data_IF_698407435379
#
_entry.id   IF_698407435379
#
_cell.length_a   1.000
_cell.length_b   1.000
_cell.length_c   1.000
_cell.angle_alpha   90.00
_cell.angle_beta   90.00
_cell.angle_gamma   90.00
#
_symmetry.space_group_name_H-M   'P 1'
#
loop_
_entity.id
_entity.type
_entity.pdbx_description
1 polymer ?
#
# COMPACT_ATOMS: atom_id res chain seq x y z
N UNK A 1 3.16 15.70 -6.78
CA UNK A 1 3.27 15.01 -5.62
C UNK A 1 4.32 16.04 -4.00
N UNK A 2 5.22 16.22 -4.25
CA UNK A 2 6.21 17.26 -3.61
C UNK A 2 5.28 18.09 -2.84
N UNK A 3 5.04 19.07 -3.62
CA UNK A 3 3.98 20.64 -3.06
C UNK A 3 3.10 19.55 -2.21
N UNK A 4 2.31 18.61 -2.09
CA UNK A 4 1.52 18.27 -1.45
C UNK A 4 1.75 17.80 -0.12
N UNK A 5 2.94 17.30 0.00
CA UNK A 5 3.88 16.75 1.09
C UNK A 5 4.04 17.61 1.84
N UNK A 6 4.95 18.75 1.24
CA UNK A 6 5.68 20.06 1.97
C UNK A 6 4.44 21.02 2.26
N UNK A 7 2.91 20.82 1.82
CA UNK A 7 1.70 22.13 2.72
C UNK A 7 1.25 21.34 3.02
N UNK A 8 1.25 19.97 3.22
CA UNK A 8 0.71 19.09 4.24
C UNK A 8 -0.12 19.60 5.55
N UNK A 9 1.05 20.15 6.38
CA UNK A 9 0.81 20.06 7.85
C UNK A 9 0.25 21.61 7.89
N UNK A 10 0.59 22.28 6.90
CA UNK A 10 -0.42 23.95 6.79
C UNK A 10 -1.63 23.69 6.56
N UNK A 11 -1.95 23.07 5.80
CA UNK A 11 -3.20 22.64 5.27
C UNK A 11 -4.34 22.02 5.96
N UNK A 12 -3.66 21.05 6.72
CA UNK A 12 -4.21 20.22 7.91
C UNK A 12 -4.96 21.60 8.79
N UNK A 13 -3.50 22.13 9.49
CA UNK A 13 -3.94 22.98 10.77
C UNK A 13 -4.81 24.51 9.96
N UNK A 14 -5.28 24.84 8.93
CA UNK A 14 -6.06 25.46 8.32
C UNK A 14 -7.38 25.00 8.37
N UNK A 15 -7.48 24.20 7.86
CA UNK A 15 -8.48 23.05 7.75
C UNK A 15 -9.42 22.80 9.15
N UNK A 16 -9.05 22.19 9.83
CA UNK A 16 -8.72 21.83 11.11
C UNK A 16 -9.32 23.35 12.22
N UNK A 17 -8.67 24.07 12.24
CA UNK A 17 -9.21 25.47 12.68
C UNK A 17 -10.71 26.13 11.68
N UNK A 18 -10.73 26.24 10.72
CA UNK A 18 -11.53 26.32 9.32
C UNK A 18 -12.97 25.39 10.25
N UNK A 19 -12.83 24.12 10.66
CA UNK A 19 -13.79 23.18 11.49
C UNK A 19 -14.30 23.22 12.39
N UNK A 20 -13.30 23.89 13.46
CA UNK A 20 -13.22 23.80 14.97
C UNK A 20 -14.19 25.26 15.35
N UNK A 21 -14.27 26.45 14.08
CA UNK A 21 -14.56 27.60 13.81
C UNK A 21 -16.09 27.41 13.78
N UNK A 22 -16.35 26.63 12.95
CA UNK A 22 -17.95 26.29 12.38
C UNK A 22 -18.62 25.13 13.37
N UNK A 23 -17.45 24.61 14.20
CA UNK A 23 -18.83 23.66 14.73
C UNK A 23 -18.68 24.14 15.75
N UNK A 24 -17.52 25.22 16.91
CA UNK A 24 -17.85 25.81 18.09
C UNK A 24 -16.72 24.84 19.05
N UNK A 25 -16.35 23.21 18.32
CA UNK A 25 -16.10 22.38 19.37
C UNK A 25 -14.69 22.13 18.99
N UNK A 26 -13.71 21.80 20.04
CA UNK A 26 -12.27 21.35 19.59
C UNK A 26 -12.31 20.32 19.32
N UNK A 27 -10.93 19.22 18.29
CA UNK A 27 -11.28 17.69 17.93
C UNK A 27 -10.69 17.53 19.68
N UNK A 28 -11.55 16.55 19.69
CA UNK A 28 -11.07 15.57 21.45
C UNK A 28 -10.02 14.27 21.08
N UNK A 29 -9.96 13.61 19.93
CA UNK A 29 -9.44 13.08 19.19
C UNK A 29 -8.75 13.25 17.72
N UNK A 30 -7.08 12.71 17.61
CA UNK A 30 -7.01 12.82 16.06
C UNK A 30 -6.89 11.14 15.66
N UNK A 31 -7.32 10.86 14.13
CA UNK A 31 -7.33 9.66 13.74
C UNK A 31 -6.84 9.94 12.10
N UNK A 32 -5.85 9.83 12.33
CA UNK A 32 -4.84 9.66 10.77
C UNK A 32 -4.16 8.71 10.51
N UNK A 33 -3.89 8.89 9.18
CA UNK A 33 -2.84 7.56 8.19
C UNK A 33 -1.52 8.36 9.13
N UNK A 34 -0.78 6.78 9.12
CA UNK A 34 0.63 7.32 9.88
C UNK A 34 1.91 7.84 9.41
N UNK A 35 1.63 8.08 7.98
CA UNK A 35 2.05 9.25 6.78
C UNK A 35 2.07 10.40 7.67
N UNK A 36 0.98 10.79 7.95
CA UNK A 36 0.63 12.32 8.74
C UNK A 36 1.72 12.16 10.20
N UNK A 37 2.40 12.57 10.39
CA UNK A 37 3.82 12.32 11.19
C UNK A 37 3.71 13.65 12.09
N UNK A 38 3.12 14.74 11.94
CA UNK A 38 2.48 15.65 12.64
C UNK A 38 1.14 15.43 13.40
N UNK A 39 0.66 14.50 13.65
CA UNK A 39 -0.69 14.05 14.22
C UNK A 39 -0.73 14.45 15.48
N UNK A 40 0.75 13.91 16.03
CA UNK A 40 0.81 14.22 17.66
C UNK A 40 1.30 15.79 17.52
N UNK A 41 1.67 16.55 17.12
CA UNK A 41 1.34 18.36 17.14
C UNK A 41 0.40 18.48 17.43
N UNK A 42 -0.71 17.86 16.58
CA UNK A 42 -1.94 18.84 16.54
C UNK A 42 -3.08 18.45 18.07
N UNK A 43 -2.46 17.05 18.02
CA UNK A 43 -3.04 16.36 19.38
C UNK A 43 -2.50 17.36 20.84
N UNK A 44 -1.10 17.32 20.68
CA UNK A 44 -0.72 18.31 21.70
C UNK A 44 -1.27 19.71 21.47
N UNK A 45 -1.36 20.41 20.68
CA UNK A 45 -2.23 21.71 20.72
C UNK A 45 -3.08 21.82 21.02
N UNK A 46 -4.23 20.65 20.99
CA UNK A 46 -5.83 20.39 21.26
C UNK A 46 -5.61 19.84 23.23
N UNK A 47 -4.68 20.67 23.55
CA UNK A 47 -4.70 20.13 25.02
C UNK A 47 -4.03 18.47 25.10
N UNK A 48 -3.48 17.88 24.48
CA UNK A 48 -2.89 16.50 24.71
C UNK A 48 -4.13 15.45 24.28
N UNK A 49 -5.18 15.60 23.47
CA UNK A 49 -6.02 14.87 23.60
C UNK A 49 -5.27 13.29 22.71
N UNK A 50 -6.01 12.52 22.73
CA UNK A 50 -5.25 10.82 21.68
C UNK A 50 -5.31 11.33 20.45
N UNK A 51 -3.65 10.88 20.51
CA UNK A 51 -3.51 10.50 18.55
C UNK A 51 -3.52 9.35 18.34
N UNK A 52 -4.31 8.82 17.51
CA UNK A 52 -4.48 7.46 17.03
C UNK A 52 -3.89 7.59 15.46
N UNK A 53 -3.24 6.31 14.96
CA UNK A 53 -2.66 6.28 13.89
C UNK A 53 -2.96 4.75 13.15
N UNK A 54 -3.35 5.13 11.97
CA UNK A 54 -3.40 3.82 11.28
C UNK A 54 -2.50 3.71 10.05
N UNK A 55 -1.81 2.38 10.22
CA UNK A 55 -0.85 2.12 9.55
C UNK A 55 -1.67 1.12 7.92
N UNK A 56 -1.68 2.22 7.10
CA UNK A 56 -2.64 0.71 5.97
C UNK A 56 -2.00 -0.60 4.86
N UNK A 57 -0.47 -0.84 5.18
CA UNK A 57 0.05 -1.68 5.05
C UNK A 57 0.54 -2.91 5.82
N UNK A 58 1.64 -3.55 5.95
CA UNK A 58 1.65 -4.88 6.00
C UNK A 58 2.67 -4.13 7.95
N UNK A 59 2.72 -5.35 8.60
CA UNK A 59 3.77 -5.64 10.09
C UNK A 59 5.04 -5.15 9.37
N UNK A 60 5.46 -6.29 8.62
CA UNK A 60 6.60 -5.98 8.17
C UNK A 60 7.63 -4.67 7.92
N UNK A 61 6.54 -3.93 6.64
CA UNK A 61 6.98 -2.86 6.12
C UNK A 61 6.86 -1.23 7.55
N UNK A 62 6.05 -1.89 8.43
CA UNK A 62 6.10 -0.65 9.45
C UNK A 62 7.41 -0.44 10.08
N UNK A 63 8.05 -2.41 10.81
CA UNK A 63 8.93 -2.45 11.61
C UNK A 63 10.27 -2.10 10.59
N UNK A 64 10.18 -2.52 8.98
CA UNK A 64 11.19 -1.85 8.45
C UNK A 64 11.81 -0.58 8.33
N UNK A 65 10.75 0.81 8.52
CA UNK A 65 10.80 1.84 8.52
C UNK A 65 11.22 2.84 9.89
N UNK A 66 10.66 1.48 11.33
CA UNK A 66 10.98 1.97 12.38
C UNK A 66 12.55 1.61 12.77
N UNK A 67 12.89 0.83 11.90
CA UNK A 67 14.53 0.38 11.77
C UNK A 67 15.57 1.02 10.96
N UNK A 68 14.93 2.31 10.33
CA UNK A 68 15.89 3.10 8.89
C UNK A 68 17.12 3.27 9.45
N UNK A 69 16.88 3.75 10.78
CA UNK A 69 18.48 4.41 11.16
C UNK A 69 19.35 3.14 11.41
N UNK A 70 18.98 2.05 12.06
CA UNK A 70 19.79 0.78 12.40
C UNK A 70 20.36 0.09 10.93
N UNK A 71 19.05 0.22 9.96
CA UNK A 71 19.16 -0.37 8.53
C UNK A 71 20.06 0.09 7.48
N UNK A 72 19.88 1.75 8.18
CA UNK A 72 21.38 2.20 7.28
C UNK A 72 22.26 2.41 7.55
N UNK A 73 22.66 2.30 9.11
CA UNK A 73 23.83 1.80 9.93
C UNK A 73 24.63 0.75 9.38
N UNK A 74 23.97 -0.48 8.73
CA UNK A 74 24.85 -1.75 7.94
C UNK A 74 25.16 -1.19 6.91
N UNK A 75 24.41 -0.56 6.02
CA UNK A 75 24.95 0.05 5.04
C UNK A 75 25.97 0.68 4.90
N UNK A 76 26.33 1.47 5.64
CA UNK A 76 27.31 2.54 6.10
C UNK A 76 28.43 1.62 6.70
N UNK A 77 28.12 0.76 7.15
CA UNK A 77 29.35 -0.07 8.30
C UNK A 77 29.87 -1.42 7.33
N UNK A 78 29.38 -1.34 6.39
CA UNK A 78 29.87 -2.15 4.87
C UNK A 78 30.46 -1.66 4.16
N UNK A 79 31.43 -0.94 3.67
CA UNK A 79 32.55 -0.50 2.67
C UNK A 79 33.05 -1.38 2.37
N UNK A 80 32.91 -2.74 2.01
CA UNK A 80 34.08 -3.58 1.72
C UNK A 80 33.89 -4.22 0.34
N UNK A 81 34.78 -4.51 -0.75
CA UNK A 81 35.81 -5.44 -1.33
C UNK A 81 34.75 -6.29 -2.07
N UNK A 82 33.60 -6.89 -1.67
CA UNK A 82 32.57 -7.94 -2.71
C UNK A 82 31.54 -7.81 -2.52
N UNK A 83 30.65 -6.65 -2.36
CA UNK A 83 29.52 -6.48 -3.54
C UNK A 83 29.04 -4.85 -2.60
N UNK A 84 27.51 -4.70 -2.86
CA UNK A 84 27.01 -3.88 -2.27
C UNK A 84 26.14 -4.39 -1.46
N UNK A 85 26.31 -3.58 0.22
CA UNK A 85 25.76 -4.50 1.28
C UNK A 85 24.40 -5.18 1.36
N UNK A 86 23.90 -4.63 0.31
CA UNK A 86 22.02 -4.64 -0.27
C UNK A 86 22.03 -6.20 0.02
N UNK A 87 22.80 -7.07 -0.20
CA UNK A 87 22.11 -8.46 -0.25
C UNK A 87 22.75 -9.20 1.20
N UNK A 88 22.81 -8.80 2.04
CA UNK A 88 22.95 -8.96 3.51
C UNK A 88 21.77 -9.06 4.05
N UNK A 89 21.13 -10.33 4.74
CA UNK A 89 19.89 -10.77 5.49
C UNK A 89 19.61 -10.14 7.02
N UNK A 90 18.24 -9.93 7.13
CA UNK A 90 18.22 -8.48 8.47
C UNK A 90 18.09 -9.64 9.61
N UNK A 91 19.17 -10.38 9.72
CA UNK A 91 19.16 -11.79 11.03
C UNK A 91 18.53 -10.66 12.50
N UNK A 92 19.14 -9.12 12.06
CA UNK A 92 19.04 -8.46 13.62
C UNK A 92 17.81 -7.77 14.26
N UNK A 93 16.40 -8.55 13.07
CA UNK A 93 15.26 -7.78 12.86
C UNK A 93 14.05 -8.84 13.69
N UNK A 94 13.21 -8.50 14.44
CA UNK A 94 12.70 -9.28 14.83
C UNK A 94 11.36 -10.24 13.40
N UNK A 95 11.23 -11.31 13.14
CA UNK A 95 10.58 -11.80 11.87
C UNK A 95 11.05 -11.24 10.67
N UNK A 96 12.28 -10.99 10.46
CA UNK A 96 12.63 -10.06 9.03
C UNK A 96 13.81 -11.16 8.71
N UNK A 97 14.15 -12.50 9.24
CA UNK A 97 15.66 -12.89 8.75
C UNK A 97 15.97 -12.89 7.56
N UNK A 98 14.98 -13.32 6.49
CA UNK A 98 14.76 -13.78 5.51
C UNK A 98 14.73 -12.78 4.72
N UNK A 99 14.21 -11.18 4.81
CA UNK A 99 15.16 -10.24 4.09
C UNK A 99 15.95 -9.94 4.07
N UNK A 100 16.14 -9.23 2.84
CA UNK A 100 17.29 -8.78 2.32
C UNK A 100 17.25 -7.47 2.37
N UNK A 101 18.93 -6.50 2.29
CA UNK A 101 18.58 -5.19 2.49
C UNK A 101 17.75 -4.50 1.17
N UNK A 102 18.29 -5.44 0.35
CA UNK A 102 18.00 -4.94 -0.87
C UNK A 102 16.66 -4.91 -1.36
N UNK A 103 15.33 -6.05 -0.47
CA UNK A 103 14.47 -6.37 -0.23
C UNK A 103 13.47 -5.25 0.45
N UNK A 104 13.93 -3.92 1.24
CA UNK A 104 13.39 -2.97 1.94
C UNK A 104 12.66 -2.03 1.65
N UNK A 105 11.96 -1.35 1.65
CA UNK A 105 11.16 -0.13 1.23
C UNK A 105 12.05 0.88 0.65
N UNK A 106 11.80 1.29 -0.53
CA UNK A 106 12.86 2.13 -1.22
C UNK A 106 13.35 3.54 -0.27
N UNK A 107 12.48 4.09 0.52
CA UNK A 107 12.03 5.36 1.11
C UNK A 107 13.69 4.84 2.29
N UNK A 108 14.12 3.82 2.31
CA UNK A 108 14.95 3.57 3.54
C UNK A 108 16.39 3.59 2.32
N UNK A 109 16.05 3.43 1.42
CA UNK A 109 17.54 3.41 0.52
C UNK A 109 17.85 5.08 -0.18
N UNK A 110 16.99 5.96 0.11
CA UNK A 110 17.16 6.85 -0.39
C UNK A 110 18.44 7.65 -0.19
N UNK A 111 18.87 8.66 -1.52
CA UNK A 111 19.86 9.19 -0.50
C UNK A 111 19.99 10.06 0.39
N UNK A 112 19.29 10.98 0.40
CA UNK A 112 18.73 11.98 1.07
C UNK A 112 17.28 11.60 2.37
N UNK A 113 16.96 11.55 3.34
CA UNK A 113 15.82 11.48 3.95
C UNK A 113 14.90 12.56 4.20
N UNK A 114 15.59 13.84 3.53
CA UNK A 114 14.90 14.97 3.39
C UNK A 114 14.25 15.41 2.47
N UNK A 115 14.10 14.57 1.32
CA UNK A 115 13.21 15.03 -0.25
C UNK A 115 11.81 14.03 0.56
N UNK A 116 10.82 14.89 0.01
CA UNK A 116 10.09 14.90 0.52
C UNK A 116 9.00 13.81 0.66
N UNK A 117 8.85 12.46 -0.25
CA UNK A 117 8.12 11.40 -0.09
C UNK A 117 9.45 10.58 1.33
N UNK A 118 10.80 10.24 1.19
CA UNK A 118 11.26 9.81 2.01
C UNK A 118 11.75 10.48 3.53
N UNK A 119 11.69 11.46 3.08
CA UNK A 119 11.40 12.18 4.59
C UNK A 119 10.32 12.52 5.38
N UNK A 120 8.85 12.27 4.81
CA UNK A 120 7.92 12.27 5.25
C UNK A 120 7.88 10.96 6.19
N UNK A 121 8.43 9.85 5.39
CA UNK A 121 8.52 8.45 5.85
C UNK A 121 9.27 8.26 7.28
N UNK A 122 10.49 8.64 6.68
CA UNK A 122 11.35 8.63 8.15
C UNK A 122 10.93 9.62 9.12
N UNK A 123 10.17 10.48 8.81
CA UNK A 123 9.60 11.87 10.18
C UNK A 123 8.40 11.16 10.93
N UNK A 124 7.58 10.02 10.09
CA UNK A 124 6.81 9.36 10.76
C UNK A 124 7.34 8.11 11.19
N UNK A 125 8.63 7.22 10.97
CA UNK A 125 8.85 6.77 11.99
C UNK A 125 9.60 7.03 13.48
N UNK A 126 10.00 8.31 13.34
CA UNK A 126 10.67 8.88 14.50
C UNK A 126 8.87 9.37 15.44
N UNK A 127 8.00 9.74 14.71
CA UNK A 127 6.93 10.14 15.64
C UNK A 127 6.32 9.26 16.07
N UNK A 128 5.87 8.48 15.36
CA UNK A 128 5.00 7.04 15.76
C UNK A 128 5.38 6.59 17.01
N UNK A 129 6.23 7.02 17.82
CA UNK A 129 6.61 6.38 19.20
C UNK A 129 5.72 7.05 20.00
N UNK A 130 5.29 8.46 19.76
CA UNK A 130 4.68 9.38 20.70
C UNK A 130 2.97 9.12 20.45
N UNK A 131 2.67 8.14 19.16
CA UNK A 131 0.92 8.01 19.08
C UNK A 131 0.58 7.35 20.01
N UNK A 132 -0.64 7.30 20.67
CA UNK A 132 -1.50 6.76 22.06
C UNK A 132 -1.60 5.12 21.26
N UNK A 133 -1.87 4.95 19.96
CA UNK A 133 -2.28 3.61 19.48
C UNK A 133 -1.92 3.73 18.25
N UNK A 134 -1.15 2.51 17.58
CA UNK A 134 -1.00 2.19 15.81
C UNK A 134 -1.99 1.06 15.68
N UNK A 135 -3.09 1.85 14.32
CA UNK A 135 -3.73 0.42 14.41
C UNK A 135 -3.13 0.09 12.64
N UNK A 136 -3.24 -1.45 12.48
CA UNK A 136 -2.87 -1.92 11.53
C UNK A 136 -3.88 -2.50 10.91
N UNK A 137 -3.90 -2.30 9.66
CA UNK A 137 -4.64 -3.26 8.94
C UNK A 137 -4.13 -4.65 8.29
N UNK A 138 -4.25 -5.62 9.68
CA UNK A 138 -3.52 -6.53 9.52
C UNK A 138 -3.99 -7.19 10.68
N UNK A 139 -3.49 -8.81 10.64
CA UNK A 139 -3.91 -9.71 12.20
C UNK A 139 -2.46 -10.58 12.45
N UNK A 140 -2.97 -10.52 13.49
CA UNK A 140 -1.28 -10.91 14.77
C UNK A 140 -1.33 -12.55 14.21
N UNK A 141 -1.96 -13.43 13.85
CA UNK A 141 -1.21 -14.91 12.98
C UNK A 141 -0.81 -14.51 11.73
N UNK A 142 -0.91 -13.27 10.81
CA UNK A 142 -0.17 -13.40 9.99
C UNK A 142 1.31 -13.17 10.16
N UNK A 143 2.24 -12.14 11.08
CA UNK A 143 3.42 -12.06 11.33
C UNK A 143 3.64 -12.30 12.78
N UNK A 144 3.02 -12.71 13.58
CA UNK A 144 3.45 -12.80 15.04
C UNK A 144 4.67 -12.43 15.83
N UNK A 145 5.74 -12.84 14.73
CA UNK A 145 7.29 -12.12 15.72
C UNK A 145 6.91 -10.90 15.22
N UNK A 146 7.22 -10.05 14.58
CA UNK A 146 7.07 -8.64 13.92
C UNK A 146 6.07 -8.00 14.55
N UNK A 147 4.61 -8.33 14.94
CA UNK A 147 4.03 -7.48 15.58
C UNK A 147 4.30 -7.40 17.02
N UNK A 148 4.41 -8.60 17.94
CA UNK A 148 5.29 -8.31 19.15
C UNK A 148 6.51 -7.37 19.51
N UNK A 149 7.45 -7.59 18.53
CA UNK A 149 8.14 -6.15 18.47
C UNK A 149 7.82 -4.72 18.53
N UNK A 150 6.58 -4.83 17.14
CA UNK A 150 6.23 -3.77 16.91
C UNK A 150 5.17 -3.27 18.65
N UNK A 151 4.86 -4.02 19.11
CA UNK A 151 4.24 -3.89 20.73
C UNK A 151 5.36 -3.54 21.63
N UNK A 152 6.26 -4.15 21.48
CA UNK A 152 7.26 -3.56 22.30
C UNK A 152 8.05 -2.04 22.32
N UNK A 153 7.70 -1.56 21.07
CA UNK A 153 8.39 -0.14 20.40
C UNK A 153 7.15 1.24 20.66
N UNK A 154 6.04 0.34 20.83
CA UNK A 154 5.25 1.75 20.01
C UNK A 154 3.92 1.51 21.62
N UNK A 155 3.19 2.47 22.15
CA UNK A 155 2.37 2.10 23.49
C UNK A 155 1.35 1.43 23.09
N UNK A 156 0.70 1.43 22.01
CA UNK A 156 0.00 0.30 22.13
C UNK A 156 -0.42 0.28 20.15
N UNK A 157 -0.57 -1.61 20.18
CA UNK A 157 -0.68 -1.74 18.58
C UNK A 157 -2.20 -2.92 18.50
N UNK A 158 -3.01 -2.21 17.47
CA UNK A 158 -4.26 -2.86 17.40
C UNK A 158 -4.11 -3.63 15.78
N UNK A 159 -3.89 -4.48 15.56
CA UNK A 159 -4.21 -5.34 14.82
C UNK A 159 -5.73 -6.02 14.08
N UNK A 160 -6.60 -4.66 13.64
CA UNK A 160 -7.79 -4.97 13.17
C UNK A 160 -8.18 -5.40 12.00
N UNK A 161 -7.25 -5.88 10.94
CA UNK A 161 -7.57 -6.04 9.82
C UNK A 161 -7.80 -8.10 9.68
N UNK A 162 -8.11 -8.87 7.77
CA UNK A 162 -8.06 -7.72 7.36
C UNK A 162 -9.11 -7.48 7.04
N UNK A 163 -9.50 -5.55 6.89
CA UNK A 163 -10.42 -4.84 6.34
C UNK A 163 -11.34 -5.53 5.25
N UNK A 164 -11.02 -6.11 4.38
CA UNK A 164 -11.61 -6.80 3.66
C UNK A 164 -12.72 -7.72 3.89
N UNK A 165 -12.18 -8.69 5.23
CA UNK A 165 -13.24 -9.74 5.77
C UNK A 165 -13.88 -8.75 6.61
N UNK A 166 -14.40 -7.27 6.91
CA UNK A 166 -14.90 -6.82 7.51
C UNK A 166 -16.29 -6.28 7.04
N UNK A 167 -17.76 -6.61 7.46
CA UNK A 167 -19.36 -6.68 7.45
C UNK A 167 -19.35 -4.73 8.01
N UNK A 168 -19.29 -4.02 6.98
CA UNK A 168 -19.71 -2.69 7.15
C UNK A 168 -21.25 -2.86 7.66
N UNK A 169 -20.95 -1.89 8.91
CA UNK A 169 -22.46 -1.47 9.84
C UNK A 169 -23.23 -0.67 9.14
N UNK A 170 -22.93 -0.30 7.66
CA UNK A 170 -23.64 0.90 6.82
C UNK A 170 -23.22 0.47 5.39
N UNK A 171 -23.90 0.47 4.68
CA UNK A 171 -24.63 0.19 3.47
C UNK A 171 -23.00 0.29 2.65
N UNK A 172 -22.37 -0.75 2.22
CA UNK A 172 -21.32 -0.39 1.10
C UNK A 172 -21.43 0.67 0.07
N UNK A 173 -20.81 1.47 -0.24
CA UNK A 173 -21.34 2.38 -1.70
C UNK A 173 -21.41 0.81 -2.29
N UNK A 174 -22.08 1.14 -3.51
CA UNK A 174 -22.18 -0.02 -4.51
C UNK A 174 -20.96 -0.07 -5.22
N UNK A 175 -20.13 -1.26 -5.14
CA UNK A 175 -18.87 -1.53 -5.47
C UNK A 175 -20.05 -2.22 -7.27
N UNK A 176 -19.48 -1.09 -8.38
CA UNK A 176 -19.74 -0.43 -9.61
C UNK A 176 -19.20 -1.62 -10.33
N UNK A 177 -19.61 -2.33 -11.28
CA UNK A 177 -19.23 -3.38 -12.68
C UNK A 177 -19.67 -2.40 -13.45
N UNK A 178 -19.49 -1.67 -13.66
CA UNK A 178 -19.64 -0.77 -14.76
C UNK A 178 -19.45 -1.44 -16.09
N UNK A 179 -18.01 -2.19 -16.21
CA UNK A 179 -17.53 -2.84 -17.69
C UNK A 179 -18.47 -4.79 -16.97
N UNK A 180 -19.22 -4.70 -16.86
CA UNK A 180 -19.72 -6.14 -16.71
C UNK A 180 -18.56 -7.07 -16.46
N UNK A 181 -17.85 -6.96 -15.53
CA UNK A 181 -16.68 -8.08 -15.25
C UNK A 181 -17.40 -9.32 -14.73
N UNK A 182 -18.18 -9.43 -13.99
CA UNK A 182 -18.77 -10.48 -13.20
C UNK A 182 -19.19 -11.17 -14.21
N UNK A 183 -20.34 -10.67 -14.84
CA UNK A 183 -21.04 -11.53 -15.97
C UNK A 183 -20.28 -11.64 -17.21
N UNK A 184 -19.03 -11.04 -17.49
CA UNK A 184 -17.93 -11.73 -18.12
C UNK A 184 -17.45 -13.03 -17.98
N UNK A 185 -16.67 -13.27 -16.39
CA UNK A 185 -16.27 -14.29 -16.10
C UNK A 185 -17.54 -15.43 -16.00
N UNK A 186 -18.52 -15.26 -15.32
CA UNK A 186 -19.58 -16.43 -15.49
C UNK A 186 -19.82 -16.92 -17.16
N UNK A 187 -19.52 -16.10 -17.96
CA UNK A 187 -19.84 -16.44 -19.42
C UNK A 187 -18.22 -17.18 -19.86
N UNK A 188 -17.74 -17.46 -19.11
CA UNK A 188 -16.09 -17.91 -19.55
C UNK A 188 -16.42 -19.68 -19.33
N UNK A 189 -15.84 -20.44 -20.49
CA UNK A 189 -16.45 -21.96 -20.27
C UNK A 189 -16.02 -22.76 -18.98
N UNK A 190 -16.68 -23.49 -18.57
CA UNK A 190 -16.56 -24.37 -17.24
C UNK A 190 -15.50 -24.76 -16.49
N UNK A 191 -14.37 -24.73 -17.81
CA UNK A 191 -13.27 -25.64 -16.76
C UNK A 191 -11.98 -24.16 -17.56
N UNK A 192 -12.45 -23.31 -17.32
CA UNK A 192 -11.41 -22.21 -17.89
C UNK A 192 -11.50 -21.24 -16.89
N UNK A 193 -10.01 -21.15 -16.21
CA UNK A 193 -9.98 -20.41 -15.51
C UNK A 193 -8.83 -18.91 -16.04
N UNK A 194 -9.73 -17.73 -15.30
CA UNK A 194 -8.98 -16.49 -15.89
C UNK A 194 -7.86 -16.01 -15.10
N UNK A 195 -7.08 -15.04 -15.81
CA UNK A 195 -6.14 -14.33 -14.93
C UNK A 195 -6.34 -13.07 -14.46
N UNK A 196 -6.12 -12.76 -13.53
CA UNK A 196 -6.58 -11.33 -12.87
C UNK A 196 -5.58 -10.81 -12.87
N UNK A 197 -5.53 -8.98 -14.09
CA UNK A 197 -4.25 -8.44 -13.54
C UNK A 197 -4.69 -7.31 -13.08
N UNK A 198 -4.06 -6.46 -12.47
CA UNK A 198 -3.94 -5.10 -11.83
C UNK A 198 -3.07 -4.54 -11.03
N UNK A 199 -1.96 -3.60 -11.52
CA UNK A 199 -1.38 -2.82 -10.58
C UNK A 199 -1.66 -2.00 -9.82
N UNK A 200 -2.64 -1.74 -9.52
CA UNK A 200 -2.80 -1.09 -8.15
C UNK A 200 -3.77 0.35 -8.59
N UNK A 201 -3.52 1.58 -7.89
CA UNK A 201 -4.17 2.95 -8.42
C UNK A 201 -3.07 3.73 -8.93
N UNK A 202 -2.09 3.36 -8.22
CA UNK A 202 -0.80 4.49 -8.49
C UNK A 202 -0.05 4.05 -9.71
N UNK A 203 0.15 2.64 -10.24
CA UNK A 203 1.49 2.08 -10.76
C UNK A 203 1.31 1.91 -12.02
N UNK A 204 1.77 1.82 -13.10
CA UNK A 204 1.09 1.46 -14.43
C UNK A 204 2.81 0.66 -14.88
N UNK A 205 2.67 -0.40 -15.31
CA UNK A 205 3.85 -1.17 -16.03
C UNK A 205 4.61 0.15 -17.00
N UNK A 206 5.82 0.08 -17.08
CA UNK A 206 6.46 0.39 -18.48
C UNK A 206 6.28 -0.53 -19.72
N UNK A 207 6.18 0.53 -20.76
CA UNK A 207 5.43 0.17 -21.94
C UNK A 207 6.34 -1.55 -22.05
N UNK A 208 7.34 -1.51 -22.10
CA UNK A 208 7.67 -3.10 -22.36
C UNK A 208 7.51 -4.33 -21.74
N UNK A 209 6.75 -3.62 -20.38
CA UNK A 209 6.13 -5.24 -19.65
C UNK A 209 5.22 -4.68 -20.51
N UNK A 210 3.93 -3.80 -20.78
CA UNK A 210 2.76 -3.93 -21.21
C UNK A 210 2.38 -4.64 -22.15
N UNK A 211 3.69 -4.48 -23.03
CA UNK A 211 3.87 -5.55 -24.85
C UNK A 211 4.14 -7.01 -24.14
N UNK A 212 5.44 -7.03 -23.11
CA UNK A 212 5.77 -8.31 -23.07
C UNK A 212 4.72 -9.08 -22.36
N UNK A 213 3.87 -8.82 -21.77
CA UNK A 213 2.34 -8.71 -20.64
C UNK A 213 1.63 -9.63 -21.28
N UNK A 214 1.17 -8.26 -22.64
CA UNK A 214 0.36 -8.56 -23.69
C UNK A 214 0.15 -10.03 -24.71
N UNK A 215 1.50 -9.89 -25.29
CA UNK A 215 2.66 -11.07 -26.36
C UNK A 215 2.12 -12.54 -25.15
N UNK A 216 2.38 -12.42 -24.02
CA UNK A 216 2.23 -13.94 -23.20
C UNK A 216 0.55 -13.93 -22.78
N UNK A 217 -0.61 -13.59 -23.04
CA UNK A 217 -1.88 -13.82 -22.82
C UNK A 217 -1.73 -14.17 -24.41
N UNK A 218 -1.50 -13.39 -25.00
CA UNK A 218 -2.30 -13.95 -26.17
C UNK A 218 -1.61 -15.30 -26.98
N UNK A 219 -0.17 -15.21 -26.80
CA UNK A 219 0.51 -16.49 -27.34
C UNK A 219 -0.48 -17.93 -26.43
N UNK A 220 -0.30 -17.95 -25.14
CA UNK A 220 -0.68 -18.71 -24.16
C UNK A 220 -2.39 -19.20 -24.31
N UNK A 221 -3.57 -17.98 -25.27
CA UNK A 221 -4.77 -17.81 -25.00
C UNK A 221 -5.39 -17.77 -23.73
N UNK A 222 -4.32 -17.66 -23.00
CA UNK A 222 -5.14 -17.54 -21.47
C UNK A 222 -6.24 -16.78 -21.45
N UNK A 223 -7.24 -16.83 -20.88
CA UNK A 223 -8.79 -16.16 -20.47
C UNK A 223 -8.09 -15.08 -19.32
N UNK A 224 -8.35 -13.78 -19.57
CA UNK A 224 -7.78 -12.54 -18.52
C UNK A 224 -8.93 -11.24 -18.54
N UNK A 225 -8.98 -11.06 -17.20
CA UNK A 225 -9.55 -9.66 -17.08
C UNK A 225 -8.20 -8.66 -16.54
N UNK A 226 -8.07 -7.46 -17.79
CA UNK A 226 -6.80 -6.34 -17.25
C UNK A 226 -7.62 -5.64 -16.75
N UNK A 227 -7.14 -5.00 -15.89
CA UNK A 227 -7.46 -3.47 -14.91
C UNK A 227 -6.44 -2.60 -15.59
N UNK A 228 -6.61 -1.94 -17.18
CA UNK A 228 -5.56 -1.39 -16.98
C UNK A 228 -5.69 0.45 -17.47
N UNK A 229 -4.96 1.25 -16.94
CA UNK A 229 -5.51 2.42 -17.29
C UNK A 229 -5.22 3.04 -18.57
N UNK A 230 -6.49 3.89 -18.85
CA UNK A 230 -6.29 4.36 -20.28
C UNK A 230 -4.73 4.59 -20.89
N UNK A 231 -3.90 5.35 -19.98
CA UNK A 231 -2.56 5.47 -20.57
C UNK A 231 -1.95 4.16 -21.11
N UNK A 232 -2.31 2.91 -20.16
CA UNK A 232 -1.32 2.26 -20.32
C UNK A 232 -2.08 1.09 -21.59
N UNK A 233 -3.52 1.43 -22.06
CA UNK A 233 -3.67 1.25 -22.96
C UNK A 233 -3.44 1.01 -24.39
N UNK A 234 -2.69 2.33 -24.47
CA UNK A 234 -1.82 2.94 -25.45
C UNK A 234 -0.40 2.43 -26.20
N UNK A 235 0.03 1.53 -24.73
CA UNK A 235 1.32 0.40 -25.57
C UNK A 235 0.65 -0.69 -25.64
N UNK A 236 -0.80 -1.28 -25.83
CA UNK A 236 -1.04 -2.51 -26.32
C UNK A 236 -0.34 -2.71 -27.35
N UNK A 237 0.18 -3.59 -27.73
CA UNK A 237 0.22 -4.59 -29.29
C UNK A 237 -0.89 -4.25 -30.21
N UNK A 238 -0.54 -3.50 -31.44
CA UNK A 238 -1.23 -2.94 -32.44
C UNK A 238 -2.44 -4.33 -32.53
N UNK A 239 -3.78 -4.07 -32.55
CA UNK A 239 -5.38 -5.32 -32.93
C UNK A 239 -4.83 -6.22 -31.66
N UNK A 240 -4.16 -5.77 -30.41
CA UNK A 240 -4.35 -7.01 -29.55
C UNK A 240 -5.61 -7.08 -28.96
N UNK A 241 -6.42 -6.03 -28.72
CA UNK A 241 -8.09 -6.05 -28.17
C UNK A 241 -8.59 -6.87 -29.41
N UNK A 242 -8.74 -6.67 -30.39
CA UNK A 242 -9.28 -7.34 -31.82
C UNK A 242 -9.01 -8.87 -31.91
N UNK A 243 -7.67 -9.12 -31.37
CA UNK A 243 -7.34 -10.76 -31.74
C UNK A 243 -8.00 -11.54 -29.91
N UNK A 244 -7.89 -10.95 -29.25
CA UNK A 244 -8.19 -11.69 -27.69
C UNK A 244 -9.86 -11.12 -27.27
N UNK A 245 -10.66 -10.51 -27.69
CA UNK A 245 -12.43 -10.10 -27.58
C UNK A 245 -12.35 -11.36 -27.05
N UNK A 246 -12.61 -12.50 -27.33
CA UNK A 246 -13.60 -13.74 -27.52
C UNK A 246 -13.11 -14.15 -26.25
N UNK A 247 -11.99 -14.40 -25.60
CA UNK A 247 -11.52 -14.96 -24.22
C UNK A 247 -10.61 -13.12 -23.32
N UNK A 248 -10.30 -12.52 -23.58
CA UNK A 248 -9.69 -11.27 -22.91
C UNK A 248 -10.49 -10.34 -22.74
N UNK A 249 -10.50 -9.31 -21.19
CA UNK A 249 -11.21 -7.92 -21.17
C UNK A 249 -10.00 -7.41 -20.47
N UNK A 250 -10.03 -5.72 -21.22
CA UNK A 250 -9.55 -5.03 -20.71
C UNK A 250 -10.37 -3.61 -20.42
N UNK A 251 -10.13 -3.26 -19.05
CA UNK A 251 -10.89 -1.88 -18.53
C UNK A 251 -10.42 -1.30 -17.77
N UNK A 252 -10.84 -0.11 -17.37
CA UNK A 252 -9.82 1.20 -16.86
C UNK A 252 -9.79 0.80 -15.44
N UNK A 253 -11.02 0.35 -14.89
CA UNK A 253 -11.49 -0.02 -13.40
C UNK A 253 -12.23 -1.76 -13.65
N UNK A 254 -12.18 -2.49 -12.35
CA UNK A 254 -12.59 -3.77 -12.33
C UNK A 254 -12.78 -3.65 -10.34
N UNK A 255 -14.00 -4.31 -10.68
CA UNK A 255 -14.87 -4.27 -9.07
C UNK A 255 -13.86 -5.63 -8.17
N UNK A 256 -12.56 -5.12 -8.20
CA UNK A 256 -11.43 -6.34 -7.80
C UNK A 256 -11.80 -7.04 -6.51
N UNK A 257 -12.26 -7.13 -5.94
CA UNK A 257 -12.56 -7.91 -4.64
C UNK A 257 -13.53 -8.64 -5.16
N UNK A 258 -14.25 -8.40 -6.03
CA UNK A 258 -15.62 -9.30 -6.06
C UNK A 258 -14.74 -10.08 -7.66
N UNK A 259 -14.23 -9.39 -7.88
CA UNK A 259 -13.38 -10.14 -9.50
C UNK A 259 -12.13 -11.65 -8.31
N UNK A 260 -11.59 -11.27 -7.76
CA UNK A 260 -10.50 -11.72 -7.04
C UNK A 260 -11.58 -12.75 -5.88
N UNK A 261 -12.47 -12.86 -5.86
CA UNK A 261 -13.62 -13.93 -4.90
C UNK A 261 -14.29 -14.87 -6.16
N UNK A 262 -14.15 -14.38 -7.43
CA UNK A 262 -15.17 -15.31 -8.36
C UNK A 262 -13.79 -16.35 -8.86
N UNK A 263 -14.93 -17.82 -8.66
CA UNK A 263 -14.29 -18.98 -8.83
C UNK A 263 -13.71 -19.04 -10.14
N UNK A 264 -13.79 -18.10 -10.91
CA UNK A 264 -13.01 -18.46 -12.59
C UNK A 264 -11.84 -17.67 -12.38
N UNK A 265 -11.45 -17.12 -11.43
CA UNK A 265 -10.40 -16.40 -11.58
C UNK A 265 -8.80 -17.51 -10.77
N UNK A 266 -8.40 -17.83 -11.33
CA UNK A 266 -7.23 -18.98 -11.28
C UNK A 266 -5.99 -18.33 -10.64
N UNK A 267 -5.32 -16.91 -11.28
CA UNK A 267 -4.39 -15.98 -10.59
C UNK A 267 -4.44 -14.92 -10.75
N UNK A 268 -3.72 -13.78 -9.90
CA UNK A 268 -3.50 -12.49 -9.47
C UNK A 268 -2.41 -12.32 -10.21
N UNK A 269 -2.29 -11.10 -11.25
CA UNK A 269 -0.68 -10.63 -11.27
C UNK A 269 -1.05 -9.08 -11.06
#
# INVERSE_FOLDING_TARGET
HEEFIMAMPGNYQKALAEAEAETGTKFGCFLTDAFMWFGGELAAERGGVPWISLWTAGCCSLSAHLYTDFIRSLVAESPTAKGNGLEQKMKAIPGMSEISISEMPGEIHAKDLQEPFPGMIYKMALKLHGANAVVINSFHHLEPTVTDDLRSKLQKVFNIGPMVLQTPTSPKPQISDEHNCIPWLDGLPTKSHSVYLSFGSGLTPPPAEIVALAEALEAKKAPFLWSLKPHGVKHLPEGFLERTKEYGKVVPWAPQVKVLSHPRVGAFV
#
